data_IF_497780564112
#
_entry.id   IF_497780564112
#
_cell.length_a   1.000
_cell.length_b   1.000
_cell.length_c   1.000
_cell.angle_alpha   90.00
_cell.angle_beta   90.00
_cell.angle_gamma   90.00
#
_symmetry.space_group_name_H-M   'P 1'
#
loop_
_entity.id
_entity.type
_entity.pdbx_description
1 polymer ?
#
# COMPACT_ATOMS: atom_id res chain seq x y z
N UNK A 1 -81.52 20.93 -68.32
CA UNK A 1 -80.27 21.21 -69.24
C UNK A 1 -78.57 19.99 -68.51
N UNK A 2 -78.59 19.07 -69.01
CA UNK A 2 -77.91 18.93 -70.09
C UNK A 2 -76.42 18.89 -69.70
N UNK A 3 -75.69 18.03 -69.68
CA UNK A 3 -74.01 17.67 -70.23
C UNK A 3 -73.37 17.82 -69.02
N UNK A 4 -72.10 17.33 -68.75
CA UNK A 4 -71.37 16.10 -69.09
C UNK A 4 -70.14 16.44 -69.25
N UNK A 5 -68.99 15.33 -68.88
CA UNK A 5 -67.97 15.12 -69.15
C UNK A 5 -66.71 16.34 -68.35
N UNK A 6 -65.38 15.86 -67.45
CA UNK A 6 -64.79 14.82 -68.23
C UNK A 6 -63.21 15.18 -66.56
N UNK A 7 -62.68 14.22 -66.27
CA UNK A 7 -61.65 13.76 -66.01
C UNK A 7 -61.02 14.53 -64.97
N UNK A 8 -60.55 13.55 -63.44
CA UNK A 8 -58.59 13.37 -63.71
C UNK A 8 -58.76 12.63 -62.62
N UNK A 9 -57.71 11.65 -62.82
CA UNK A 9 -56.93 11.03 -61.99
C UNK A 9 -56.68 11.18 -60.60
N UNK A 10 -56.35 10.21 -59.52
CA UNK A 10 -55.35 10.00 -58.88
C UNK A 10 -55.61 10.34 -57.37
N UNK A 11 -55.63 9.87 -56.40
CA UNK A 11 -54.69 8.76 -55.17
C UNK A 11 -55.24 10.03 -53.84
N UNK A 12 -55.72 9.59 -53.03
CA UNK A 12 -55.73 9.83 -51.45
C UNK A 12 -55.96 8.68 -50.47
N UNK A 13 -55.32 8.82 -49.73
CA UNK A 13 -55.35 7.97 -48.54
C UNK A 13 -57.33 7.34 -47.42
N UNK A 14 -56.77 6.24 -47.27
CA UNK A 14 -57.04 6.35 -45.35
C UNK A 14 -57.29 4.93 -45.17
N UNK A 15 -57.12 4.63 -43.91
CA UNK A 15 -57.43 4.08 -43.10
C UNK A 15 -58.23 2.88 -42.81
N UNK A 16 -58.54 1.26 -42.44
CA UNK A 16 -59.09 1.23 -41.29
C UNK A 16 -58.73 0.27 -40.68
N UNK A 17 -58.24 -0.77 -39.65
CA UNK A 17 -57.73 -2.32 -39.52
C UNK A 17 -58.30 -3.12 -38.88
N UNK A 18 -58.04 -4.14 -37.74
CA UNK A 18 -58.37 -4.67 -37.32
C UNK A 18 -58.10 -6.19 -38.21
N UNK A 19 -57.86 -7.24 -37.49
CA UNK A 19 -56.30 -7.67 -37.08
C UNK A 19 -56.35 -9.28 -36.82
N UNK A 20 -55.35 -9.27 -36.04
CA UNK A 20 -54.82 -10.60 -34.92
C UNK A 20 -53.77 -11.55 -36.39
N UNK A 21 -52.74 -11.80 -35.73
CA UNK A 21 -51.92 -13.23 -35.78
C UNK A 21 -50.48 -13.16 -35.13
N UNK A 22 -49.71 -12.49 -35.00
CA UNK A 22 -48.54 -12.35 -34.47
C UNK A 22 -48.71 -13.09 -32.95
N UNK A 23 -47.84 -14.71 -33.17
CA UNK A 23 -47.40 -15.02 -32.04
C UNK A 23 -46.08 -14.53 -31.21
N UNK A 24 -46.21 -13.92 -30.38
CA UNK A 24 -44.90 -13.45 -29.21
C UNK A 24 -45.60 -13.70 -28.10
N UNK A 25 -45.65 -14.77 -27.21
CA UNK A 25 -45.08 -14.72 -25.82
C UNK A 25 -44.98 -14.01 -25.05
N UNK A 26 -46.30 -13.44 -23.99
CA UNK A 26 -46.44 -12.88 -22.90
C UNK A 26 -45.31 -12.93 -21.83
N UNK A 27 -44.35 -13.74 -21.92
CA UNK A 27 -43.94 -14.61 -21.01
C UNK A 27 -42.39 -13.70 -20.19
N UNK A 28 -41.88 -12.54 -21.12
CA UNK A 28 -40.75 -11.88 -20.65
C UNK A 28 -40.66 -11.04 -20.25
N UNK A 29 -42.21 -10.26 -19.86
CA UNK A 29 -42.08 -8.92 -19.33
C UNK A 29 -41.59 -8.96 -17.62
N UNK A 30 -42.38 -10.58 -17.35
CA UNK A 30 -42.31 -10.24 -15.71
C UNK A 30 -40.78 -10.62 -15.26
N UNK A 31 -39.99 -11.32 -16.12
CA UNK A 31 -38.48 -11.56 -16.13
C UNK A 31 -37.40 -10.29 -16.05
N UNK A 32 -38.22 -9.30 -16.85
CA UNK A 32 -37.47 -8.23 -16.73
C UNK A 32 -37.51 -7.46 -15.64
N UNK A 33 -38.56 -7.28 -15.18
CA UNK A 33 -39.04 -6.38 -14.15
C UNK A 33 -38.25 -6.75 -12.81
N UNK A 34 -38.29 -8.23 -12.68
CA UNK A 34 -37.52 -8.63 -11.35
C UNK A 34 -35.98 -8.56 -11.73
N UNK A 35 -35.59 -8.83 -12.78
CA UNK A 35 -33.97 -8.45 -13.31
C UNK A 35 -33.67 -6.85 -12.62
N UNK A 36 -34.89 -5.80 -13.05
CA UNK A 36 -34.18 -4.45 -12.79
C UNK A 36 -34.60 -4.44 -11.58
N UNK A 37 -35.25 -5.21 -10.46
CA UNK A 37 -35.33 -4.88 -8.78
C UNK A 37 -34.38 -5.75 -8.24
N UNK A 38 -33.86 -6.68 -9.26
CA UNK A 38 -32.18 -7.23 -8.44
C UNK A 38 -31.13 -6.54 -8.64
N UNK A 39 -31.08 -5.80 -9.89
CA UNK A 39 -30.21 -5.34 -10.62
C UNK A 39 -30.53 -3.75 -9.28
N UNK A 40 -31.02 -3.37 -8.81
CA UNK A 40 -31.30 -1.53 -8.38
C UNK A 40 -31.27 -2.18 -6.70
N UNK A 41 -31.70 -3.72 -6.45
CA UNK A 41 -31.13 -4.03 -5.54
C UNK A 41 -29.84 -4.69 -5.11
N UNK A 42 -29.28 -5.26 -6.05
CA UNK A 42 -27.61 -5.46 -6.21
C UNK A 42 -26.77 -3.99 -5.70
N UNK A 43 -27.34 -3.02 -6.92
CA UNK A 43 -26.34 -1.73 -6.90
C UNK A 43 -26.55 -1.26 -5.63
N UNK A 44 -27.77 -1.04 -4.98
CA UNK A 44 -27.93 -0.68 -3.61
C UNK A 44 -27.28 -1.43 -2.21
N UNK A 45 -27.25 -3.24 -2.34
CA UNK A 45 -26.54 -3.34 -1.57
C UNK A 45 -24.69 -3.36 -1.87
N UNK A 46 -24.44 -3.29 -3.26
CA UNK A 46 -22.94 -3.16 -3.79
C UNK A 46 -21.97 -1.85 -2.84
N UNK A 47 -23.20 -0.83 -2.52
CA UNK A 47 -22.69 0.55 -1.91
C UNK A 47 -23.04 0.05 -0.18
N UNK A 48 -23.25 -0.83 0.15
CA UNK A 48 -23.51 -0.70 1.45
C UNK A 48 -22.74 -2.03 2.39
N UNK A 49 -21.64 -2.87 1.95
CA UNK A 49 -20.99 -3.87 2.05
C UNK A 49 -19.27 -3.24 1.35
N UNK A 50 -18.94 -1.82 1.69
CA UNK A 50 -17.31 -1.49 1.91
C UNK A 50 -16.82 -2.08 3.24
N UNK A 51 -16.38 -3.29 3.20
CA UNK A 51 -15.87 -3.57 4.42
C UNK A 51 -14.15 -3.37 4.53
N UNK A 52 -14.69 -2.25 5.24
CA UNK A 52 -13.61 -1.95 6.23
C UNK A 52 -12.03 -1.30 6.30
N UNK A 53 -11.64 -0.68 4.77
CA UNK A 53 -10.59 -0.44 4.55
C UNK A 53 -11.05 1.33 3.71
N UNK A 54 -11.00 2.14 5.11
CA UNK A 54 -11.44 3.44 4.76
C UNK A 54 -9.80 4.41 4.26
N UNK A 55 -9.48 3.58 3.02
CA UNK A 55 -8.14 4.24 2.19
C UNK A 55 -8.84 6.21 2.09
N UNK A 56 -7.67 7.01 2.22
CA UNK A 56 -8.03 8.34 2.49
C UNK A 56 -7.95 8.88 0.97
N UNK A 57 -9.09 9.07 0.81
CA UNK A 57 -9.60 9.51 -0.88
C UNK A 57 -8.36 10.49 -1.37
N UNK A 58 -7.72 11.38 -0.47
CA UNK A 58 -6.55 12.36 -0.57
C UNK A 58 -4.74 11.84 -1.35
N UNK A 59 -5.09 10.80 -0.37
CA UNK A 59 -3.50 9.87 -0.23
C UNK A 59 -3.86 9.20 -1.77
N UNK A 60 -5.16 8.45 -1.48
CA UNK A 60 -5.29 7.41 -2.70
C UNK A 60 -5.23 8.86 -4.28
N UNK A 61 -5.42 9.62 -4.33
CA UNK A 61 -5.40 10.93 -5.54
C UNK A 61 -3.42 11.36 -5.75
N UNK A 62 -3.14 11.04 -4.81
CA UNK A 62 -2.20 11.52 -4.42
C UNK A 62 -0.59 10.63 -4.47
N UNK A 63 -1.08 8.95 -4.95
CA UNK A 63 -0.45 8.20 -4.42
C UNK A 63 1.04 7.95 -5.51
N UNK A 64 0.24 8.29 -7.11
CA UNK A 64 1.37 7.93 -8.07
C UNK A 64 2.21 9.27 -8.06
N UNK A 65 1.91 10.44 -7.59
CA UNK A 65 3.10 11.65 -7.32
C UNK A 65 3.69 11.42 -6.78
N UNK A 66 3.51 11.25 -5.24
CA UNK A 66 3.99 10.53 -4.17
C UNK A 66 5.14 9.05 -4.69
N UNK A 67 4.68 7.99 -4.95
CA UNK A 67 5.84 7.19 -5.97
C UNK A 67 6.49 7.61 -6.51
N UNK A 68 6.57 8.84 -7.60
CA UNK A 68 7.63 9.54 -8.32
C UNK A 68 8.31 10.46 -7.34
N UNK A 69 8.00 10.64 -6.45
CA UNK A 69 8.72 11.57 -5.56
C UNK A 69 9.75 10.49 -5.12
N UNK A 70 9.28 9.57 -4.22
CA UNK A 70 10.15 8.24 -3.66
C UNK A 70 11.45 7.62 -4.60
N UNK A 71 10.89 8.08 -5.97
CA UNK A 71 11.94 7.13 -7.01
C UNK A 71 12.87 8.61 -7.27
N UNK A 72 12.55 9.98 -7.11
CA UNK A 72 13.58 10.63 -7.38
C UNK A 72 14.41 10.97 -6.37
N UNK A 73 14.73 10.50 -5.54
CA UNK A 73 15.67 10.12 -4.26
C UNK A 73 16.37 9.33 -4.32
N UNK A 74 16.13 8.10 -5.22
CA UNK A 74 17.32 7.48 -5.52
C UNK A 74 17.30 7.66 -7.30
N UNK A 75 17.36 7.86 -7.75
CA UNK A 75 18.00 8.83 -9.35
C UNK A 75 19.31 9.29 -9.59
N UNK A 76 20.34 8.74 -9.87
CA UNK A 76 21.32 9.49 -10.45
C UNK A 76 21.54 10.24 -11.11
N UNK A 77 20.29 10.33 -12.49
CA UNK A 77 20.50 11.24 -13.00
C UNK A 77 19.00 11.23 -13.87
N UNK A 78 18.41 12.47 -14.46
CA UNK A 78 16.97 12.39 -14.90
C UNK A 78 17.02 13.18 -16.39
N UNK A 79 18.42 13.58 -16.70
CA UNK A 79 18.59 13.55 -18.03
C UNK A 79 17.91 15.22 -18.39
N UNK A 80 16.88 15.60 -19.07
CA UNK A 80 16.43 16.97 -19.34
C UNK A 80 15.61 17.23 -17.94
N UNK A 81 16.03 18.44 -17.51
CA UNK A 81 14.94 18.98 -15.89
C UNK A 81 14.17 19.67 -16.33
N UNK A 82 13.97 20.09 -17.50
CA UNK A 82 12.39 20.54 -18.08
C UNK A 82 11.49 19.96 -18.44
N UNK A 83 12.04 18.65 -19.01
CA UNK A 83 11.14 17.69 -19.63
C UNK A 83 10.25 17.23 -18.01
N UNK A 84 11.34 16.43 -16.90
CA UNK A 84 10.74 16.04 -15.69
C UNK A 84 10.33 17.27 -15.19
N UNK A 85 10.38 18.78 -14.93
CA UNK A 85 9.29 19.92 -14.23
C UNK A 85 8.08 19.23 -15.11
N UNK A 86 7.46 19.18 -16.42
CA UNK A 86 6.82 19.32 -17.67
C UNK A 86 6.31 17.96 -16.50
N UNK A 87 6.76 16.48 -16.80
CA UNK A 87 5.77 15.61 -16.13
C UNK A 87 5.12 15.64 -14.84
N UNK A 88 6.11 16.34 -14.26
CA UNK A 88 5.39 16.33 -12.57
C UNK A 88 4.55 17.53 -12.22
N UNK A 89 4.55 18.63 -13.04
CA UNK A 89 3.61 19.20 -13.17
C UNK A 89 1.95 18.91 -13.73
N UNK A 90 1.96 17.94 -15.03
CA UNK A 90 1.11 16.98 -15.36
C UNK A 90 0.56 15.99 -14.21
N UNK A 91 1.86 15.46 -13.40
CA UNK A 91 1.03 14.99 -11.88
C UNK A 91 0.43 15.68 -11.14
N UNK A 92 1.02 17.02 -11.05
CA UNK A 92 0.55 17.47 -10.26
C UNK A 92 -1.51 17.62 -10.73
N UNK A 93 -1.55 18.41 -11.89
CA UNK A 93 -2.87 18.59 -12.19
C UNK A 93 -3.80 17.66 -11.96
N UNK A 94 -3.18 16.19 -12.89
CA UNK A 94 -4.08 14.85 -12.56
C UNK A 94 -4.53 14.69 -11.46
N UNK A 95 -3.20 14.87 -9.99
CA UNK A 95 -3.98 14.48 -8.69
C UNK A 95 -5.03 15.73 -8.24
N UNK A 96 -4.61 16.63 -8.86
CA UNK A 96 -6.07 17.79 -9.16
C UNK A 96 -7.55 17.19 -9.40
N UNK A 97 -7.63 16.76 -10.25
CA UNK A 97 -8.55 16.00 -11.58
C UNK A 97 -9.33 15.19 -10.25
N UNK A 98 -8.43 14.03 -10.02
CA UNK A 98 -8.44 12.75 -8.63
C UNK A 98 -8.99 13.32 -7.81
N UNK A 99 -8.66 13.90 -6.91
CA UNK A 99 -9.25 15.01 -5.85
C UNK A 99 -10.69 15.22 -6.06
N UNK A 100 -10.58 16.30 -7.26
CA UNK A 100 -12.10 16.73 -7.45
C UNK A 100 -12.84 15.80 -7.59
N UNK A 101 -12.77 14.15 -8.56
CA UNK A 101 -13.65 13.35 -8.42
C UNK A 101 -14.33 13.01 -7.26
N UNK A 102 -13.16 12.58 -6.32
CA UNK A 102 -13.41 11.98 -5.11
C UNK A 102 -14.41 12.91 -4.14
N UNK A 103 -14.70 14.10 -4.60
CA UNK A 103 -15.48 15.28 -3.75
C UNK A 103 -14.73 15.83 -2.88
N UNK A 104 -13.25 15.76 -2.55
CA UNK A 104 -12.84 16.58 -1.81
C UNK A 104 -12.58 18.29 -1.74
N UNK A 105 -13.11 18.74 -0.61
CA UNK A 105 -13.24 20.29 -0.22
C UNK A 105 -12.38 21.10 -1.07
N UNK A 106 -12.28 21.99 -1.87
CA UNK A 106 -11.18 22.73 -2.02
C UNK A 106 -10.37 23.60 -1.42
N UNK A 107 -10.19 23.75 -0.30
CA UNK A 107 -9.80 23.96 1.03
C UNK A 107 -8.62 23.26 1.24
N UNK A 108 -9.16 21.95 1.37
CA UNK A 108 -8.02 20.53 1.18
C UNK A 108 -7.56 20.36 -0.20
N UNK A 109 -8.07 20.63 -0.93
CA UNK A 109 -7.05 20.38 -2.47
C UNK A 109 -6.08 21.21 -2.50
N UNK A 110 -6.14 22.57 -1.99
CA UNK A 110 -5.21 23.64 -2.62
C UNK A 110 -4.31 23.43 -1.65
N UNK A 111 -4.51 23.02 -0.34
CA UNK A 111 -3.52 22.66 0.89
C UNK A 111 -2.55 21.60 0.52
N UNK A 112 -3.35 20.16 0.16
CA UNK A 112 -2.55 19.02 -0.26
C UNK A 112 -1.95 19.79 -1.77
N UNK A 113 -2.30 20.37 -2.39
CA UNK A 113 -1.35 20.45 -3.64
C UNK A 113 -0.14 21.79 -3.26
N UNK A 114 -0.84 22.56 -2.26
CA UNK A 114 0.71 23.41 -1.59
C UNK A 114 1.76 22.16 -1.27
N UNK A 115 1.45 21.17 -0.28
CA UNK A 115 2.23 20.15 0.43
C UNK A 115 3.19 19.91 -0.67
N UNK A 116 2.28 18.79 -1.92
CA UNK A 116 2.68 17.96 -2.50
C UNK A 116 3.73 18.69 -3.54
N UNK A 117 4.04 20.24 -3.96
CA UNK A 117 4.63 21.12 -4.87
C UNK A 117 5.66 21.01 -3.73
N UNK A 118 5.85 21.22 -2.66
CA UNK A 118 6.78 22.07 -2.05
C UNK A 118 7.21 20.55 -1.69
N UNK A 119 7.17 19.37 -1.02
CA UNK A 119 7.78 18.24 -1.03
C UNK A 119 8.22 17.75 -2.36
N UNK A 120 8.11 17.67 -3.58
CA UNK A 120 8.40 17.64 -4.75
C UNK A 120 9.65 18.28 -5.18
N UNK A 121 9.60 19.57 -4.62
CA UNK A 121 11.01 20.49 -5.34
C UNK A 121 11.58 20.19 -4.10
N UNK A 122 11.33 19.93 -3.18
CA UNK A 122 12.50 20.04 -1.99
C UNK A 122 13.13 18.19 -2.60
N UNK A 123 12.01 16.87 -2.43
CA UNK A 123 13.18 16.01 -3.38
C UNK A 123 13.51 16.22 -4.63
N UNK A 124 13.42 17.02 -5.64
CA UNK A 124 14.24 17.67 -6.44
C UNK A 124 15.65 18.23 -6.04
N UNK A 125 15.14 18.95 -5.59
CA UNK A 125 16.70 20.05 -4.89
C UNK A 125 17.74 18.96 -4.01
N UNK A 126 17.35 18.38 -3.49
CA UNK A 126 17.82 16.96 -2.90
C UNK A 126 19.10 16.88 -3.40
N UNK A 127 18.64 16.32 -4.53
CA UNK A 127 19.77 15.48 -5.52
C UNK A 127 20.72 16.47 -6.05
N UNK A 128 21.63 15.77 -6.37
CA UNK A 128 22.90 16.35 -6.88
C UNK A 128 22.62 17.17 -8.15
N UNK A 129 22.06 16.72 -9.08
CA UNK A 129 21.77 17.28 -10.37
C UNK A 129 20.72 18.24 -10.17
N UNK A 130 19.70 17.50 -9.18
CA UNK A 130 18.42 18.74 -8.77
C UNK A 130 19.13 20.16 -8.31
N UNK A 131 20.09 20.10 -7.46
CA UNK A 131 20.85 21.65 -6.99
C UNK A 131 22.01 22.10 -7.59
N UNK A 132 22.42 21.42 -9.44
CA UNK A 132 23.40 22.05 -9.94
C UNK A 132 22.49 22.59 -10.71
N UNK A 133 20.78 22.35 -11.33
CA UNK A 133 19.80 22.54 -12.06
C UNK A 133 19.50 24.34 -11.74
N UNK A 134 18.74 24.93 -13.07
CA UNK A 134 17.83 25.91 -12.44
C UNK A 134 16.38 25.61 -11.88
N UNK A 135 16.05 24.39 -11.46
CA UNK A 135 14.93 23.72 -10.98
C UNK A 135 14.56 25.22 -10.18
N UNK A 136 15.25 25.42 -9.23
CA UNK A 136 14.88 26.91 -8.33
C UNK A 136 13.77 27.89 -9.26
N UNK A 137 14.40 28.44 -10.12
CA UNK A 137 14.06 28.95 -10.94
C UNK A 137 12.54 29.10 -11.84
N UNK A 138 12.36 27.61 -11.96
CA UNK A 138 10.93 26.35 -12.53
C UNK A 138 10.29 26.01 -11.29
N UNK A 139 10.54 25.84 -10.18
CA UNK A 139 9.80 25.08 -8.96
C UNK A 139 8.63 24.84 -9.13
N UNK A 140 7.73 23.71 -8.83
CA UNK A 140 6.60 23.53 -8.96
C UNK A 140 5.81 24.63 -8.03
N UNK A 141 5.98 24.56 -6.16
CA UNK A 141 5.65 25.68 -5.72
C UNK A 141 5.57 27.37 -6.55
N UNK A 142 6.67 27.65 -6.88
CA UNK A 142 6.64 28.83 -7.97
C UNK A 142 4.97 28.92 -8.81
N UNK A 143 5.48 28.02 -9.52
CA UNK A 143 4.43 27.92 -10.67
C UNK A 143 3.25 27.80 -10.33
N UNK A 144 2.52 26.92 -9.28
CA UNK A 144 1.61 26.63 -8.67
C UNK A 144 0.83 27.52 -8.04
N UNK A 145 1.94 28.14 -6.76
CA UNK A 145 1.22 29.33 -5.49
C UNK A 145 2.06 30.56 -5.34
N UNK A 146 3.42 30.70 -6.30
CA UNK A 146 3.70 31.44 -6.79
C UNK A 146 4.62 32.15 -5.49
N UNK A 147 5.12 30.82 -4.64
CA UNK A 147 6.46 30.83 -3.65
C UNK A 147 7.42 30.14 -3.92
N UNK A 148 8.29 30.73 -3.15
CA UNK A 148 9.72 29.79 -3.34
C UNK A 148 10.06 29.40 -2.14
N UNK A 149 9.86 29.07 -1.39
CA UNK A 149 10.25 28.27 0.33
C UNK A 149 9.14 27.78 0.64
N UNK A 150 8.77 26.75 0.47
CA UNK A 150 7.22 26.19 1.37
C UNK A 150 7.96 25.37 2.57
N UNK A 151 9.10 24.75 3.04
CA UNK A 151 9.13 24.29 3.82
C UNK A 151 8.95 24.77 5.25
N UNK A 152 8.72 26.05 5.84
CA UNK A 152 8.28 26.64 7.16
C UNK A 152 6.49 26.60 7.01
N UNK A 153 5.75 26.70 6.14
CA UNK A 153 4.77 26.68 6.00
C UNK A 153 4.10 25.61 5.97
N UNK A 154 4.41 24.20 5.63
CA UNK A 154 4.64 23.05 5.55
C UNK A 154 3.89 22.67 7.17
N UNK A 155 4.89 23.19 8.14
CA UNK A 155 5.07 22.95 9.31
C UNK A 155 4.01 23.78 9.99
N UNK A 156 3.66 25.66 9.66
CA UNK A 156 2.50 25.87 10.17
C UNK A 156 1.37 25.15 9.83
N UNK A 157 0.93 25.06 8.37
CA UNK A 157 0.03 24.19 8.17
C UNK A 157 -0.54 22.88 9.03
N UNK A 158 1.22 22.06 9.62
CA UNK A 158 1.04 21.04 9.94
C UNK A 158 0.35 20.95 11.70
N UNK A 159 1.50 22.40 12.21
CA UNK A 159 0.45 22.98 13.22
C UNK A 159 -1.07 23.28 13.50
N UNK A 160 -1.52 24.10 12.33
CA UNK A 160 -2.92 24.44 12.24
C UNK A 160 -3.67 23.05 12.24
N UNK A 161 -3.32 22.16 11.45
CA UNK A 161 -4.21 21.36 11.23
C UNK A 161 -4.33 20.39 12.06
N UNK A 162 -3.34 19.95 12.97
CA UNK A 162 -3.27 19.04 14.12
C UNK A 162 -3.88 19.24 15.54
N UNK A 163 -4.38 20.86 15.64
CA UNK A 163 -5.42 21.18 16.42
C UNK A 163 -6.96 20.71 16.12
N UNK A 164 -7.24 20.34 15.35
CA UNK A 164 -8.06 19.71 15.34
C UNK A 164 -8.25 18.33 13.96
N UNK A 165 -7.34 17.37 14.96
CA UNK A 165 -7.21 16.17 14.16
C UNK A 165 -8.50 15.64 13.05
N UNK A 166 -9.25 15.41 14.33
CA UNK A 166 -10.33 14.78 13.60
C UNK A 166 -10.82 15.14 12.43
N UNK A 167 -10.92 16.14 12.45
CA UNK A 167 -11.60 16.87 10.95
C UNK A 167 -10.87 17.14 9.94
N UNK A 168 -9.32 16.77 10.49
CA UNK A 168 -8.07 16.90 9.17
C UNK A 168 -7.05 16.01 8.91
N UNK A 169 -8.18 14.82 9.24
CA UNK A 169 -6.88 13.17 9.73
C UNK A 169 -6.47 12.94 8.12
N UNK A 170 -7.57 13.47 6.98
CA UNK A 170 -7.00 13.25 5.73
C UNK A 170 -5.91 14.27 4.79
N UNK A 171 -5.62 15.19 5.81
CA UNK A 171 -4.39 16.00 5.41
C UNK A 171 -3.26 15.49 6.35
N UNK A 172 -3.49 15.61 7.22
CA UNK A 172 -2.67 14.75 8.44
C UNK A 172 -1.82 13.60 7.80
N UNK A 173 -2.68 12.44 7.44
CA UNK A 173 -1.84 11.44 6.60
C UNK A 173 -1.18 11.38 5.99
N UNK A 174 -1.84 12.44 4.91
CA UNK A 174 -0.86 12.77 3.68
C UNK A 174 0.63 13.33 3.64
N UNK A 175 0.53 14.38 4.82
CA UNK A 175 1.31 15.03 5.52
C UNK A 175 2.32 13.74 5.94
N UNK A 176 2.09 12.97 6.81
CA UNK A 176 3.06 12.15 7.37
C UNK A 176 3.60 11.24 6.69
N UNK A 177 2.98 10.96 5.27
CA UNK A 177 3.75 9.78 4.25
C UNK A 177 4.64 10.90 3.69
N UNK A 178 4.69 12.56 3.37
CA UNK A 178 5.52 13.22 3.09
C UNK A 178 6.89 13.17 3.93
N UNK A 179 6.58 13.85 5.38
CA UNK A 179 7.55 13.16 6.38
C UNK A 179 8.33 11.91 6.40
N UNK A 180 7.65 10.85 6.55
CA UNK A 180 8.14 8.96 5.89
C UNK A 180 8.68 8.93 4.63
N UNK A 181 8.75 10.20 3.58
CA UNK A 181 9.21 10.07 2.19
C UNK A 181 10.54 10.81 2.43
N UNK A 182 10.60 11.14 3.83
CA UNK A 182 11.87 12.03 4.11
C UNK A 182 12.17 13.50 3.23
N UNK A 183 10.71 13.94 3.64
CA UNK A 183 10.74 15.41 3.75
C UNK A 183 11.28 15.99 4.80
N UNK A 184 11.71 16.95 5.03
CA UNK A 184 12.71 17.72 5.83
C UNK A 184 12.26 19.22 6.37
N UNK A 185 11.90 19.92 4.76
CA UNK A 185 11.51 21.49 4.93
C UNK A 185 12.78 22.29 5.76
N UNK A 186 12.18 22.69 7.11
CA UNK A 186 13.00 24.02 7.45
C UNK A 186 13.95 23.25 8.80
N UNK A 187 14.27 21.99 9.11
CA UNK A 187 14.80 21.27 9.68
C UNK A 187 16.06 20.80 9.09
N UNK A 188 15.87 20.75 7.95
CA UNK A 188 17.46 20.27 7.14
C UNK A 188 18.71 21.02 7.44
N UNK A 189 18.41 22.47 7.88
CA UNK A 189 19.52 23.21 8.21
C UNK A 189 20.16 23.03 9.97
N UNK A 190 19.12 22.36 10.58
CA UNK A 190 19.17 22.04 11.96
C UNK A 190 19.32 20.98 12.28
N UNK A 191 19.84 19.77 11.60
CA UNK A 191 20.73 18.71 11.32
C UNK A 191 21.36 18.36 12.34
N UNK A 192 22.17 19.48 13.54
CA UNK A 192 22.50 19.79 14.82
C UNK A 192 21.80 18.78 15.80
N UNK A 193 20.66 18.90 15.71
CA UNK A 193 19.64 18.43 16.99
C UNK A 193 18.28 17.33 15.99
N UNK A 194 18.86 16.14 15.42
CA UNK A 194 18.77 15.39 14.38
C UNK A 194 17.08 14.70 15.57
N UNK A 195 16.94 15.17 16.22
CA UNK A 195 15.68 15.01 16.89
C UNK A 195 13.95 15.19 16.71
N UNK A 196 13.90 16.47 16.28
CA UNK A 196 13.04 17.28 16.47
C UNK A 196 12.30 16.83 15.42
N UNK A 197 12.62 16.78 14.25
CA UNK A 197 12.04 16.03 12.91
C UNK A 197 11.23 14.78 13.20
N UNK A 198 11.72 13.90 13.91
CA UNK A 198 11.55 12.11 14.25
C UNK A 198 10.44 12.34 15.22
N UNK A 199 10.36 13.52 16.12
CA UNK A 199 9.73 13.71 17.48
C UNK A 199 8.19 14.33 16.86
N UNK A 200 8.71 14.75 15.71
CA UNK A 200 7.15 15.46 15.24
C UNK A 200 6.48 14.58 14.59
N UNK A 201 7.26 13.42 13.48
CA UNK A 201 6.81 12.36 12.52
C UNK A 201 6.20 11.30 13.42
N UNK A 202 6.68 11.22 15.05
CA UNK A 202 6.08 10.30 15.77
C UNK A 202 5.02 11.03 16.43
N UNK A 203 5.01 12.22 16.86
CA UNK A 203 3.64 12.66 17.56
C UNK A 203 2.35 12.70 16.64
N UNK A 204 3.22 12.99 14.95
CA UNK A 204 1.82 13.03 13.98
C UNK A 204 1.16 11.46 14.09
N UNK A 205 1.95 10.56 13.97
CA UNK A 205 1.63 9.39 13.97
C UNK A 205 0.94 9.20 15.45
N UNK A 206 0.87 9.19 16.36
CA UNK A 206 0.20 8.59 17.23
C UNK A 206 -0.89 9.20 17.39
N UNK A 207 -1.32 10.61 17.44
CA UNK A 207 -2.52 11.61 17.06
C UNK A 207 -3.08 11.00 15.46
N UNK A 208 -2.92 10.62 14.27
CA UNK A 208 -3.39 9.87 13.49
C UNK A 208 -3.93 8.45 13.98
N UNK A 209 -3.18 7.50 14.44
CA UNK A 209 -3.80 6.16 15.54
C UNK A 209 -4.42 6.85 15.84
N UNK A 210 -4.43 7.75 16.93
CA UNK A 210 -5.42 7.98 18.15
C UNK A 210 -6.56 8.21 17.29
N UNK A 211 -6.80 8.72 16.11
CA UNK A 211 -8.01 9.26 15.47
C UNK A 211 -8.49 8.24 14.91
N UNK A 212 -7.99 7.21 14.46
CA UNK A 212 -8.22 5.98 13.60
C UNK A 212 -8.81 5.40 14.40
N UNK A 213 -8.42 5.09 15.96
CA UNK A 213 -9.11 4.07 16.94
C UNK A 213 -8.19 3.21 16.59
N UNK A 214 -8.05 2.23 17.59
CA UNK A 214 -7.57 0.71 17.15
C UNK A 214 -8.39 -0.37 15.84
N UNK A 215 -7.87 0.04 14.34
CA UNK A 215 -8.18 -0.37 13.15
C UNK A 215 -8.04 -2.14 13.43
N UNK A 216 -8.97 -2.84 13.58
CA UNK A 216 -8.71 -4.19 14.32
C UNK A 216 -8.09 -5.19 12.69
N UNK A 217 -7.00 -5.06 12.94
CA UNK A 217 -5.78 -5.97 12.59
C UNK A 217 -6.46 -7.02 11.86
N UNK A 218 -7.64 -7.52 11.44
CA UNK A 218 -7.68 -7.82 10.70
C UNK A 218 -8.14 -7.97 9.45
N UNK A 219 -6.73 -8.11 8.50
CA UNK A 219 -6.27 -7.43 7.63
C UNK A 219 -7.18 -8.33 6.48
N UNK A 220 -8.15 -9.13 6.48
CA UNK A 220 -9.29 -9.27 5.93
C UNK A 220 -10.08 -10.45 6.38
N UNK A 221 -11.11 -10.40 6.57
CA UNK A 221 -12.65 -11.37 7.29
C UNK A 221 -12.61 -12.68 6.83
N UNK A 222 -11.74 -12.52 5.82
CA UNK A 222 -11.57 -13.48 4.30
C UNK A 222 -10.11 -13.72 4.01
N UNK A 223 -9.40 -14.11 4.27
CA UNK A 223 -7.28 -14.07 4.76
C UNK A 223 -7.29 -15.50 3.91
N UNK A 224 -7.84 -15.49 3.31
CA UNK A 224 -7.68 -16.75 1.97
C UNK A 224 -7.68 -16.25 1.16
N UNK A 225 -6.55 -15.40 0.61
CA UNK A 225 -6.28 -14.98 -0.91
C UNK A 225 -5.11 -15.92 -1.45
N UNK A 226 -5.80 -16.05 -2.51
CA UNK A 226 -5.36 -17.02 -3.85
C UNK A 226 -3.62 -16.48 -3.73
N UNK A 227 -3.32 -18.35 -3.48
CA UNK A 227 -1.42 -18.24 -3.20
C UNK A 227 -0.55 -17.61 -4.14
N UNK A 228 -0.50 -16.17 -4.37
CA UNK A 228 0.71 -15.81 -5.10
C UNK A 228 1.80 -15.80 -4.73
N UNK A 229 2.54 -16.82 -5.56
CA UNK A 229 3.99 -17.60 -5.08
C UNK A 229 4.88 -16.52 -5.48
N UNK A 230 5.92 -15.57 -4.31
CA UNK A 230 7.11 -14.83 -4.65
C UNK A 230 7.52 -14.35 -3.62
N UNK A 231 8.64 -14.46 -3.37
CA UNK A 231 9.08 -13.62 -1.91
C UNK A 231 8.24 -13.65 -0.75
N UNK A 232 8.14 -14.33 0.03
CA UNK A 232 8.97 -14.19 0.83
C UNK A 232 9.02 -15.83 2.18
N UNK A 233 9.95 -16.40 1.63
CA UNK A 233 10.48 -17.74 2.76
C UNK A 233 11.39 -17.48 3.20
N UNK A 234 11.63 -16.55 4.18
CA UNK A 234 13.11 -16.55 5.25
C UNK A 234 12.74 -17.83 5.93
N UNK A 235 13.79 -18.78 5.71
CA UNK A 235 14.00 -20.07 5.75
C UNK A 235 14.68 -20.15 7.44
N UNK A 236 13.18 -20.58 8.52
CA UNK A 236 13.31 -20.95 9.61
C UNK A 236 14.32 -22.32 9.53
N UNK A 237 15.61 -22.06 9.41
CA UNK A 237 16.36 -23.52 9.69
C UNK A 237 16.12 -23.31 11.60
N UNK A 238 15.23 -24.59 11.61
CA UNK A 238 14.57 -25.16 12.99
C UNK A 238 15.70 -25.55 13.62
N UNK A 239 15.87 -24.77 14.52
CA UNK A 239 16.75 -25.24 15.68
C UNK A 239 17.15 -26.14 15.97
N UNK A 240 16.08 -27.16 16.16
CA UNK A 240 16.01 -28.51 16.84
C UNK A 240 16.70 -29.61 16.05
N UNK A 241 17.45 -29.23 14.59
CA UNK A 241 18.04 -29.81 13.91
C UNK A 241 19.69 -29.40 14.68
N UNK A 242 19.97 -28.62 14.76
CA UNK A 242 21.46 -28.58 15.67
C UNK A 242 21.33 -29.31 17.29
N UNK A 243 20.57 -29.02 17.76
CA UNK A 243 20.25 -29.81 19.15
C UNK A 243 20.26 -31.35 19.03
N UNK A 244 19.34 -32.03 17.73
CA UNK A 244 19.57 -33.48 17.20
C UNK A 244 21.07 -33.77 16.99
N UNK A 245 21.64 -32.87 16.66
CA UNK A 245 23.19 -33.13 15.95
C UNK A 245 24.12 -32.98 16.90
N UNK A 246 23.90 -32.24 17.85
CA UNK A 246 24.76 -32.29 18.84
C UNK A 246 24.68 -33.66 20.41
N UNK A 247 23.13 -33.95 20.24
CA UNK A 247 22.75 -34.84 20.79
C UNK A 247 23.71 -36.16 20.48
N UNK A 248 23.21 -36.61 19.01
CA UNK A 248 23.62 -37.77 18.21
C UNK A 248 25.51 -37.80 18.90
N UNK A 249 26.07 -36.65 18.46
CA UNK A 249 27.69 -36.31 18.23
C UNK A 249 28.08 -36.79 19.89
N UNK A 250 27.35 -36.09 20.50
CA UNK A 250 28.01 -36.47 22.27
C UNK A 250 27.38 -37.93 22.32
N UNK A 251 26.48 -38.82 22.36
CA UNK A 251 26.52 -39.76 22.15
C UNK A 251 27.36 -40.96 21.93
N UNK A 252 27.62 -40.83 20.24
CA UNK A 252 28.52 -41.85 19.65
C UNK A 252 29.91 -41.46 20.16
N UNK A 253 30.65 -40.09 20.69
CA UNK A 253 31.61 -40.29 21.39
C UNK A 253 31.56 -40.36 22.59
N UNK A 254 30.66 -40.36 23.85
CA UNK A 254 30.32 -41.84 24.92
C UNK A 254 30.33 -42.87 24.59
N UNK A 255 29.89 -43.61 23.30
CA UNK A 255 29.82 -44.90 23.13
C UNK A 255 31.04 -45.68 22.89
N UNK A 256 32.39 -44.18 22.11
CA UNK A 256 33.65 -44.70 21.54
C UNK A 256 34.33 -44.51 22.72
N UNK A 257 34.06 -43.90 23.56
CA UNK A 257 34.99 -43.81 24.70
C UNK A 257 34.64 -45.40 25.99
N UNK A 258 33.29 -45.29 26.06
CA UNK A 258 33.04 -46.55 26.61
C UNK A 258 33.24 -48.05 26.35
N UNK A 259 33.58 -48.19 25.43
CA UNK A 259 34.25 -49.08 24.48
C UNK A 259 35.24 -49.01 24.87
N UNK A 260 36.61 -48.29 24.25
CA UNK A 260 37.69 -48.33 24.37
C UNK A 260 37.69 -48.44 26.05
N UNK A 261 37.36 -48.15 27.11
CA UNK A 261 37.58 -48.10 28.42
C UNK A 261 36.90 -49.38 29.03
N UNK A 262 36.20 -50.14 27.99
CA UNK A 262 35.91 -51.47 28.46
C UNK A 262 36.70 -52.76 28.22
N UNK A 263 37.66 -52.48 27.40
CA UNK A 263 38.58 -53.24 26.45
C UNK A 263 39.38 -53.39 27.42
N UNK A 264 39.99 -51.86 27.72
CA UNK A 264 41.45 -51.44 28.60
C UNK A 264 40.69 -51.86 29.84
N UNK A 265 39.86 -52.12 30.86
CA UNK A 265 39.38 -52.62 31.58
C UNK A 265 39.32 -54.11 32.00
N UNK A 266 39.11 -54.85 31.39
CA UNK A 266 39.08 -55.73 31.00
C UNK A 266 40.57 -56.26 30.43
N UNK A 267 41.92 -55.64 30.16
CA UNK A 267 43.11 -55.83 29.97
C UNK A 267 43.54 -55.80 31.17
N UNK A 268 43.32 -55.11 32.11
CA UNK A 268 43.63 -54.51 33.39
C UNK A 268 43.19 -55.56 34.58
N UNK A 269 41.73 -56.31 34.40
CA UNK A 269 41.24 -56.96 35.46
C UNK A 269 41.90 -58.09 35.17
N UNK A 270 42.37 -59.13 33.87
CA UNK A 270 42.61 -60.06 34.04
C UNK A 270 43.90 -60.60 34.70
N UNK A 271 44.77 -59.76 35.08
CA UNK A 271 45.90 -60.40 36.05
C UNK A 271 44.95 -60.34 37.45
N UNK A 272 44.52 -59.39 38.18
CA UNK A 272 43.66 -60.28 39.68
C UNK A 272 42.63 -61.11 38.99
N UNK A 273 41.90 -61.38 38.60
CA UNK A 273 41.16 -62.21 38.17
C UNK A 273 41.85 -64.14 38.33
N UNK A 274 43.08 -63.48 37.53
CA UNK A 274 44.02 -65.09 37.66
C UNK A 274 45.05 -64.88 39.47
N UNK A 275 44.93 -64.23 39.75
CA UNK A 275 45.43 -64.05 40.85
C UNK A 275 44.82 -64.59 42.14
N UNK A 276 43.21 -64.18 41.90
CA UNK A 276 42.28 -64.76 42.91
C UNK A 276 42.46 -66.07 42.51
N UNK A 277 42.14 -66.59 41.08
CA UNK A 277 41.93 -68.19 41.29
C UNK A 277 43.20 -69.08 41.50
N UNK A 278 44.70 -68.59 41.42
CA UNK A 278 45.77 -68.80 41.78
C UNK A 278 45.91 -69.28 43.45
N UNK A 279 44.91 -67.98 43.89
CA UNK A 279 44.81 -67.71 45.57
C UNK A 279 43.75 -69.22 46.28
N UNK A 280 43.08 -69.34 45.54
CA UNK A 280 41.61 -69.85 46.03
C UNK A 280 42.40 -71.58 45.89
N UNK A 281 43.13 -71.68 44.26
CA UNK A 281 43.87 -73.42 44.08
C UNK A 281 45.00 -73.40 45.17
N UNK A 282 45.69 -72.80 45.81
CA UNK A 282 46.43 -73.39 46.88
C UNK A 282 45.72 -73.07 48.05
N UNK A 283 44.63 -73.01 48.26
CA UNK A 283 44.42 -73.24 49.74
C UNK A 283 43.05 -74.37 49.69
N UNK A 284 43.22 -75.30 48.46
CA UNK A 284 41.99 -76.69 48.27
C UNK A 284 43.57 -77.47 47.94
#
# INVERSE_FOLDING_TARGET
MQSGLEDHFAFERDNTGSGNGYFTDTHNSDLFEGLQEQLLYSTRRVSERQVGSHVNPLVSAAGELLAQVAKLGTAKDVGDIHLLNVQLSDQVKLFEARARRNAIANEHLLAARYVLCTVVDEAVLNTVWGSQSDWSKISLLSRFHRETFGGEKFFQLLEKLSANAFRHLSMLELMYLCLALGFEGKYRSHRRNGNELEDIRHNLYLQIKHVRGDVSRTLSPHWQGARSGAADRLRIMPAWLIVLFTAISLTALYCGFAWVLGEQREAVLKPYQSADAVVIERRS
#
